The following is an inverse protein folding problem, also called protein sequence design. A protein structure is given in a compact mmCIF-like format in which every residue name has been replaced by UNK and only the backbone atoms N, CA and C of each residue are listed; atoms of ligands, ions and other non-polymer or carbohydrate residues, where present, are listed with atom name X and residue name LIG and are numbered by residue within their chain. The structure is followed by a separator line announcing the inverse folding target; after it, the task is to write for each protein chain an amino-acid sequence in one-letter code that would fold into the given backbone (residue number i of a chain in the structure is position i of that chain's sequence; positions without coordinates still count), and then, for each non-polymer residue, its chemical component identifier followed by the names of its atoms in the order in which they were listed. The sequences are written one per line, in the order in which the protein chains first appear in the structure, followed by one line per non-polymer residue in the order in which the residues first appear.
data_IF_414700220428
#
_entry.id   IF_414700220428
#
_cell.length_a   1.000
_cell.length_b   1.000
_cell.length_c   1.000
_cell.angle_alpha   90.00
_cell.angle_beta   90.00
_cell.angle_gamma   90.00
#
_symmetry.space_group_name_H-M   'P 1'
#
loop_
_entity.id
_entity.type
_entity.pdbx_description
1 polymer ?
#
# COMPACT_ATOMS: atom_id res chain seq x y z
N UNK A 1 29.08 -2.65 18.37
CA UNK A 1 27.80 -2.14 17.64
C UNK A 1 27.62 -2.95 16.58
N UNK A 2 26.82 -3.80 15.95
CA UNK A 2 27.25 -4.39 14.64
C UNK A 2 27.13 -3.28 14.09
N UNK A 3 27.32 -3.14 12.60
CA UNK A 3 27.67 -2.10 11.78
C UNK A 3 26.09 -2.50 11.10
N UNK A 4 24.95 -1.71 11.12
CA UNK A 4 24.22 -1.78 10.24
C UNK A 4 24.85 -2.07 8.16
N UNK A 5 23.82 -3.19 7.40
CA UNK A 5 23.96 -3.30 6.75
C UNK A 5 23.79 -2.19 5.55
N UNK A 6 24.83 -1.21 4.69
CA UNK A 6 24.31 -0.52 3.76
C UNK A 6 23.88 -0.88 2.51
N UNK A 7 22.09 -1.02 1.89
CA UNK A 7 22.10 -1.33 0.83
C UNK A 7 22.07 -0.05 -0.28
N UNK A 8 22.67 -0.35 -1.03
CA UNK A 8 23.01 0.36 -1.90
C UNK A 8 21.60 0.57 -3.37
N UNK A 9 21.60 1.38 -4.39
CA UNK A 9 20.64 1.35 -4.86
C UNK A 9 19.81 0.93 -5.50
N UNK A 10 20.48 -0.58 -6.01
CA UNK A 10 20.16 -1.78 -6.54
C UNK A 10 19.61 -2.37 -5.54
N UNK A 11 19.73 -2.62 -4.40
CA UNK A 11 19.01 -3.43 -3.53
C UNK A 11 17.51 -2.83 -3.28
N UNK A 12 17.72 -1.48 -2.78
CA UNK A 12 16.15 -0.52 -2.92
C UNK A 12 15.53 -0.66 -4.04
N UNK A 13 16.18 -0.63 -5.20
CA UNK A 13 14.98 -1.28 -6.19
C UNK A 13 14.31 -2.35 -6.15
N UNK A 14 15.01 -3.31 -5.83
CA UNK A 14 14.77 -5.00 -5.99
C UNK A 14 13.61 -4.90 -4.60
N UNK A 15 14.29 -4.23 -3.04
CA UNK A 15 12.88 -4.42 -2.35
C UNK A 15 11.64 -3.56 -3.02
N UNK A 16 11.76 -2.35 -3.35
CA UNK A 16 10.57 -2.03 -4.58
C UNK A 16 9.88 -2.78 -5.10
N UNK A 17 10.33 -3.47 -5.47
CA UNK A 17 9.86 -4.17 -6.68
C UNK A 17 9.08 -5.62 -6.07
N UNK A 18 9.93 -6.31 -5.20
CA UNK A 18 8.84 -6.82 -3.94
C UNK A 18 7.90 -6.71 -2.88
N UNK A 19 8.00 -5.13 -2.90
CA UNK A 19 7.13 -4.60 -2.79
C UNK A 19 5.40 -4.43 -3.45
N UNK A 20 5.83 -4.08 -5.07
CA UNK A 20 5.24 -3.69 -5.93
C UNK A 20 4.63 -4.90 -6.07
N UNK A 21 5.07 -6.08 -6.20
CA UNK A 21 4.79 -7.13 -6.58
C UNK A 21 3.81 -8.10 -5.64
N UNK A 22 4.03 -7.56 -4.16
CA UNK A 22 3.15 -8.56 -3.13
C UNK A 22 1.81 -7.56 -2.90
N UNK A 23 2.24 -6.24 -3.39
CA UNK A 23 1.00 -4.90 -3.38
C UNK A 23 -0.13 -5.56 -4.31
N UNK A 24 0.32 -5.96 -5.49
CA UNK A 24 -0.48 -6.24 -6.63
C UNK A 24 -1.08 -7.73 -6.85
N UNK A 25 -0.78 -8.36 -6.03
CA UNK A 25 -0.82 -9.48 -6.14
C UNK A 25 -1.24 -10.09 -4.75
N UNK A 26 -1.60 -8.99 -4.15
CA UNK A 26 -2.98 -9.32 -2.78
C UNK A 26 -1.73 -10.09 -1.18
N UNK A 27 -0.68 -9.78 -1.42
CA UNK A 27 0.28 -10.81 -0.40
C UNK A 27 1.12 -9.79 0.18
N UNK A 28 0.58 -8.42 1.13
CA UNK A 28 1.59 -7.53 1.48
C UNK A 28 1.91 -7.72 2.43
N UNK A 29 3.44 -7.69 3.36
CA UNK A 29 3.52 -7.94 4.50
C UNK A 29 3.52 -7.06 5.40
N UNK A 30 1.84 -7.77 5.79
CA UNK A 30 1.87 -7.44 7.41
C UNK A 30 2.28 -7.11 8.49
N UNK A 31 1.69 -5.88 9.45
CA UNK A 31 2.76 -5.75 11.04
C UNK A 31 2.42 -6.95 11.92
N UNK A 32 1.31 -7.90 11.66
CA UNK A 32 0.66 -8.29 12.66
C UNK A 32 -0.51 -7.80 13.16
N UNK A 33 -1.04 -6.08 12.97
CA UNK A 33 -1.71 -5.09 13.56
C UNK A 33 -3.00 -6.04 13.40
N UNK A 34 -4.12 -6.39 14.39
CA UNK A 34 -5.33 -7.12 14.46
C UNK A 34 -6.54 -5.92 13.26
N UNK A 35 -7.63 -6.67 12.41
CA UNK A 35 -8.59 -5.82 11.90
C UNK A 35 -9.19 -5.00 13.04
N UNK A 36 -9.02 -3.59 12.65
CA UNK A 36 -10.00 -3.15 13.56
C UNK A 36 -11.91 -3.43 13.51
N UNK A 37 -12.05 -4.07 12.52
CA UNK A 37 -13.30 -4.50 12.49
C UNK A 37 -13.91 -5.53 12.84
N UNK A 38 -12.39 -6.34 13.87
CA UNK A 38 -12.89 -7.81 14.35
C UNK A 38 -13.91 -7.57 15.22
N UNK A 39 -14.36 -6.92 15.67
CA UNK A 39 -15.05 -6.70 16.86
C UNK A 39 -16.43 -6.44 16.96
N UNK A 40 -16.31 -5.71 15.71
CA UNK A 40 -17.79 -4.91 15.17
C UNK A 40 -18.77 -6.00 14.63
N UNK A 41 -19.96 -6.10 15.09
CA UNK A 41 -21.13 -6.91 14.61
C UNK A 41 -21.34 -6.72 12.97
N UNK A 42 -21.79 -7.58 12.19
CA UNK A 42 -21.93 -7.64 10.66
C UNK A 42 -22.91 -6.91 11.00
N UNK A 43 -23.37 -6.41 10.03
CA UNK A 43 -24.63 -5.73 9.76
C UNK A 43 -25.39 -6.90 8.57
N UNK A 44 -26.70 -6.96 8.71
CA UNK A 44 -27.36 -7.30 7.73
C UNK A 44 -28.06 -6.45 6.30
N UNK A 45 -27.08 -6.70 5.28
CA UNK A 45 -27.26 -5.77 3.77
C UNK A 45 -27.87 -6.80 2.83
N UNK A 46 -28.77 -5.83 2.30
CA UNK A 46 -29.60 -6.42 0.90
C UNK A 46 -28.59 -6.57 -0.01
N UNK A 47 -28.59 -6.93 -0.99
CA UNK A 47 -28.10 -7.50 -2.13
C UNK A 47 -27.43 -6.13 -3.15
N UNK A 48 -28.37 -5.42 -2.71
CA UNK A 48 -28.10 -4.01 -3.67
C UNK A 48 -27.24 -3.13 -2.75
N UNK A 49 -27.29 -2.93 -1.35
CA UNK A 49 -26.11 -2.17 -0.14
C UNK A 49 -24.95 -3.17 -0.42
N UNK A 50 -24.60 -4.12 -0.42
CA UNK A 50 -23.95 -5.17 -0.56
C UNK A 50 -22.77 -5.29 -1.41
N UNK A 51 -23.30 -4.82 -2.58
CA UNK A 51 -23.02 -4.56 -4.39
C UNK A 51 -22.34 -2.85 -3.91
N UNK A 52 -23.28 -2.50 -3.56
CA UNK A 52 -22.97 -0.87 -3.57
C UNK A 52 -21.43 -0.14 -2.66
N UNK A 53 -22.03 -0.81 -1.60
CA UNK A 53 -20.44 -0.89 -0.26
C UNK A 53 -19.07 -1.75 -0.69
N UNK A 54 -19.14 -2.89 -1.66
CA UNK A 54 -18.38 -3.48 -2.20
C UNK A 54 -17.42 -2.43 -3.56
N UNK A 55 -18.28 -1.83 -4.14
CA UNK A 55 -18.18 -0.51 -5.08
C UNK A 55 -17.06 0.57 -4.42
N UNK A 56 -17.23 1.13 -2.79
CA UNK A 56 -16.32 1.94 -2.22
C UNK A 56 -15.65 0.96 -1.58
N UNK A 57 -16.05 -0.03 -1.08
CA UNK A 57 -14.16 -0.70 -0.73
C UNK A 57 -13.20 -0.75 -1.85
N UNK A 58 -13.43 -1.26 -2.83
CA UNK A 58 -12.61 -1.50 -3.74
C UNK A 58 -11.89 0.22 -4.64
N UNK A 59 -12.67 1.87 -4.31
CA UNK A 59 -12.10 2.60 -4.23
C UNK A 59 -10.89 2.51 -3.14
N UNK A 60 -11.71 2.49 -1.58
CA UNK A 60 -10.31 2.11 -0.64
C UNK A 60 -9.23 1.49 -0.75
N UNK A 61 -9.60 -0.02 -1.05
CA UNK A 61 -8.14 -0.59 -1.50
C UNK A 61 -7.40 0.40 -2.61
N UNK A 62 -8.10 0.19 -3.57
CA UNK A 62 -7.12 1.28 -4.92
C UNK A 62 -6.52 2.37 -4.14
N UNK A 63 -7.14 3.57 -3.16
CA UNK A 63 -6.02 4.37 -2.52
C UNK A 63 -5.10 3.50 -1.70
N UNK A 64 -5.35 2.50 -1.19
CA UNK A 64 -4.01 1.76 -0.30
C UNK A 64 -3.15 1.70 -1.75
N UNK A 65 -3.41 0.88 -2.68
CA UNK A 65 -2.85 0.44 -3.43
C UNK A 65 -1.82 1.45 -3.74
N UNK A 66 -2.72 2.88 -4.47
CA UNK A 66 -1.62 4.22 -4.97
C UNK A 66 -0.87 4.85 -3.39
N UNK A 67 -1.14 4.34 -2.37
CA UNK A 67 -0.37 4.92 -1.20
C UNK A 67 0.99 4.49 -1.17
N UNK A 68 0.82 2.52 -1.35
CA UNK A 68 1.87 2.13 -1.26
C UNK A 68 2.62 2.44 -2.49
N UNK A 69 2.44 2.61 -3.91
CA UNK A 69 3.10 3.32 -5.14
C UNK A 69 3.72 4.01 -4.32
N UNK A 70 2.62 5.59 -4.19
CA UNK A 70 3.48 6.96 -3.76
C UNK A 70 4.65 6.81 -2.89
N UNK A 71 4.82 6.08 -1.67
CA UNK A 71 5.85 6.03 -0.73
C UNK A 71 6.86 5.34 -0.93
N UNK A 72 6.68 4.03 -2.04
CA UNK A 72 7.52 3.23 -2.09
C UNK A 72 8.52 4.17 -3.17
N UNK A 73 7.42 4.80 -4.01
CA UNK A 73 8.47 6.00 -5.16
C UNK A 73 8.86 6.88 -4.73
N UNK A 74 8.76 7.56 -3.83
CA UNK A 74 9.44 8.83 -3.23
C UNK A 74 10.59 8.04 -2.04
N UNK A 75 10.40 6.85 -1.22
CA UNK A 75 11.56 6.12 -0.66
C UNK A 75 12.66 6.31 -1.36
N UNK A 76 12.97 5.75 -2.29
CA UNK A 76 13.61 5.48 -3.48
C UNK A 76 14.73 6.44 -3.78
N UNK A 77 13.50 7.86 -4.50
CA UNK A 77 14.68 8.40 -4.81
C UNK A 77 14.63 10.34 -3.74
N UNK A 78 14.56 9.59 -2.57
CA UNK A 78 14.57 10.85 -1.23
C UNK A 78 15.87 10.88 -1.05
N UNK A 79 16.31 12.40 -1.05
CA UNK A 79 17.23 12.84 -0.68
C UNK A 79 18.07 12.78 0.49
N UNK A 80 17.49 12.57 1.46
CA UNK A 80 17.42 12.32 3.45
C UNK A 80 16.94 11.36 3.55
N UNK A 81 17.84 10.24 4.49
CA UNK A 81 18.19 9.21 5.31
C UNK A 81 15.99 9.51 6.10
N UNK A 82 16.04 10.62 6.38
CA UNK A 82 15.21 10.85 7.49
C UNK A 82 13.74 10.42 6.71
N UNK A 83 13.79 11.07 5.40
CA UNK A 83 11.73 11.06 4.59
C UNK A 83 11.69 9.54 3.69
N UNK A 84 13.24 8.98 3.45
CA UNK A 84 13.03 7.77 2.97
C UNK A 84 12.61 6.61 4.58
N UNK A 85 12.99 6.55 5.58
CA UNK A 85 13.04 5.97 6.30
C UNK A 85 11.49 6.36 7.24
N UNK A 86 10.76 7.50 6.93
CA UNK A 86 9.32 7.72 7.46
C UNK A 86 8.46 7.12 5.97
N UNK A 87 8.92 7.09 5.04
CA UNK A 87 8.08 6.94 3.73
C UNK A 87 8.20 5.36 3.90
N UNK A 88 9.29 4.57 4.26
CA UNK A 88 9.51 3.00 4.52
C UNK A 88 8.21 2.98 5.40
N UNK A 89 8.33 3.31 6.54
CA UNK A 89 7.72 3.59 7.81
C UNK A 89 5.88 3.19 7.43
N UNK A 90 5.48 4.34 6.74
CA UNK A 90 3.83 4.73 6.18
C UNK A 90 3.91 3.09 5.24
N UNK A 91 4.84 2.91 4.38
CA UNK A 91 4.53 1.74 3.50
C UNK A 91 3.85 0.53 4.11
N UNK A 92 4.88 0.50 4.99
CA UNK A 92 4.77 -0.53 6.22
C UNK A 92 3.60 -0.72 6.73
N UNK A 93 2.79 0.34 7.48
CA UNK A 93 1.01 0.70 8.05
C UNK A 93 0.78 0.69 7.40
N UNK A 94 0.68 0.97 5.78
CA UNK A 94 -0.64 0.85 5.25
C UNK A 94 -0.77 -0.67 4.33
N UNK A 95 0.45 -1.27 4.53
CA UNK A 95 0.12 -3.03 4.22
C UNK A 95 -0.89 -3.93 4.81
N UNK A 96 -0.85 -3.40 6.53
CA UNK A 96 -2.48 -3.85 7.32
C UNK A 96 -3.57 -3.18 6.40
N UNK A 97 -3.47 -2.16 6.03
CA UNK A 97 -4.84 -1.32 5.90
C UNK A 97 -4.92 -2.07 3.84
N UNK A 98 -4.17 -2.32 3.55
CA UNK A 98 -4.48 -3.27 2.19
C UNK A 98 -4.85 -4.80 2.45
N UNK A 99 -4.23 -5.03 3.27
CA UNK A 99 -5.07 -6.52 3.71
C UNK A 99 -6.49 -6.55 4.21
N UNK A 100 -6.33 -5.32 5.35
CA UNK A 100 -7.54 -5.31 5.51
C UNK A 100 -9.04 -5.24 5.01
N UNK A 101 -8.93 -4.25 3.86
CA UNK A 101 -9.56 -3.78 2.56
C UNK A 101 -9.79 -5.26 1.46
N UNK A 102 -8.81 -5.81 1.15
CA UNK A 102 -9.36 -6.97 0.53
C UNK A 102 -10.01 -7.90 0.86
N UNK A 103 -10.01 -8.24 2.58
CA UNK A 103 -10.16 -9.36 2.90
C UNK A 103 -11.90 -8.63 3.31
N UNK A 104 -12.10 -7.19 3.28
CA UNK A 104 -13.76 -6.74 2.99
C UNK A 104 -14.19 -7.13 1.86
N UNK A 105 -13.83 -6.95 1.25
CA UNK A 105 -14.08 -6.97 -0.59
C UNK A 105 -14.49 -8.45 -0.75
N UNK A 106 -12.88 -9.20 -0.59
CA UNK A 106 -13.82 -10.94 -0.33
C UNK A 106 -14.93 -11.31 0.68
N UNK A 107 -15.34 -11.28 1.45
CA UNK A 107 -16.25 -11.29 2.39
C UNK A 107 -17.68 -10.95 1.58
N UNK A 108 -17.64 -10.03 0.89
CA UNK A 108 -18.39 -9.15 0.07
C UNK A 108 -18.91 -9.96 -1.18
N UNK A 109 -18.09 -10.83 -1.37
CA UNK A 109 -18.09 -11.66 -3.14
C UNK A 109 -17.88 -10.98 -3.94
N UNK A 110 -16.59 -9.96 -3.94
CA UNK A 110 -16.69 -9.09 -4.96
C UNK A 110 -15.06 -9.45 -4.59
N UNK A 111 -14.53 -8.57 -6.01
CA UNK A 111 -12.90 -8.10 -6.82
C UNK A 111 -12.48 -7.13 -6.93
N UNK A 112 -10.96 -7.46 -6.81
CA UNK A 112 -10.09 -5.84 -6.55
C UNK A 112 -9.91 -5.65 -7.93
N UNK A 113 -9.22 -4.47 -7.44
CA UNK A 113 -9.13 -3.24 -9.18
C UNK A 113 -8.37 -3.99 -10.34
N UNK A 114 -8.82 -4.48 -11.14
CA UNK A 114 -8.02 -5.22 -12.57
C UNK A 114 -7.07 -3.96 -13.02
N UNK A 115 -7.36 -2.67 -12.84
CA UNK A 115 -6.44 -1.34 -12.84
C UNK A 115 -5.19 -0.88 -12.11
N UNK A 116 -5.35 -1.69 -10.62
CA UNK A 116 -4.34 -1.67 -9.58
C UNK A 116 -2.91 -1.81 -10.48
N UNK A 117 -2.51 -2.83 -11.23
CA UNK A 117 -0.89 -2.37 -11.50
C UNK A 117 -1.02 -1.03 -12.45
N UNK A 118 -1.85 -0.35 -13.03
CA UNK A 118 -1.65 1.71 -13.50
C UNK A 118 -1.61 1.84 -11.85
N UNK A 119 -2.60 1.70 -11.75
CA UNK A 119 -2.64 3.25 -10.77
C UNK A 119 -1.31 3.29 -9.80
N UNK A 120 -0.47 1.71 -9.23
CA UNK A 120 0.40 1.18 -8.48
C UNK A 120 1.57 1.79 -9.16
N UNK A 121 1.70 1.82 -10.50
CA UNK A 121 2.88 2.22 -11.12
C UNK A 121 2.90 4.15 -11.73
N UNK A 122 1.61 4.25 -11.73
CA UNK A 122 1.71 5.61 -11.95
C UNK A 122 1.75 6.35 -10.21
N UNK A 123 1.32 5.68 -9.64
CA UNK A 123 1.61 6.88 -8.11
C UNK A 123 3.11 6.28 -7.43
N UNK A 124 3.91 5.76 -8.06
CA UNK A 124 5.49 5.00 -7.99
C UNK A 124 5.98 6.09 -8.86
N UNK A 125 5.82 6.62 -9.70
CA UNK A 125 5.85 7.65 -10.75
C UNK A 125 6.29 8.85 -10.49
N UNK A 126 4.45 9.21 -9.91
CA UNK A 126 4.44 10.39 -9.27
C UNK A 126 5.32 10.48 -8.04
N UNK A 127 5.62 9.49 -6.86
CA UNK A 127 6.32 9.22 -5.71
C UNK A 127 7.87 9.84 -6.24
N UNK A 128 8.45 9.21 -6.82
CA UNK A 128 9.56 9.14 -7.42
C UNK A 128 10.04 10.38 -7.78
N UNK A 129 9.24 11.07 -8.90
CA UNK A 129 9.29 12.66 -9.40
C UNK A 129 9.03 13.81 -7.67
N UNK A 130 8.21 13.43 -7.05
CA UNK A 130 8.48 14.28 -5.56
C UNK A 130 9.63 14.01 -4.88
N UNK A 131 10.21 12.77 -4.53
CA UNK A 131 11.50 12.19 -3.84
C UNK A 131 12.59 12.93 -4.75
N UNK A 132 12.24 13.34 -6.24
CA UNK A 132 13.37 14.12 -6.90
C UNK A 132 13.71 15.62 -6.87
N UNK A 133 12.20 16.03 -6.33
CA UNK A 133 12.22 17.30 -6.46
C UNK A 133 12.49 17.99 -5.18
N UNK A 134 12.75 17.59 -4.34
CA UNK A 134 13.49 17.24 -2.90
C UNK A 134 12.41 17.52 -1.64
N UNK A 135 13.53 17.37 -0.60
CA UNK A 135 12.74 17.32 0.73
C UNK A 135 12.36 18.73 1.48
N UNK A 136 12.47 19.91 0.70
CA UNK A 136 12.04 21.24 1.11
C UNK A 136 10.96 21.43 2.33
N UNK A 137 10.00 20.25 1.88
CA UNK A 137 8.34 20.14 2.85
C UNK A 137 8.27 19.43 3.66
#
# INVERSE_FOLDING_TARGET
MASERQFDFLDQAVFALDTGLRTLFNNPAVTGRENPAKQVAEAELSASEQKHIAGLMRINHCGEVCAQGLYTGQALTARSAEVRDKMQGSADEENDHLAWTAERIEAMQSHLSMFNPIFYFGSVAIGAAAGLAGDKW
#
